data_IF_187359910277
#
_entry.id   IF_187359910277
#
_cell.length_a   1.000
_cell.length_b   1.000
_cell.length_c   1.000
_cell.angle_alpha   90.00
_cell.angle_beta   90.00
_cell.angle_gamma   90.00
#
_symmetry.space_group_name_H-M   'P 1'
#
loop_
_entity.id
_entity.type
_entity.pdbx_description
1 polymer ?
#
# COMPACT_ATOMS: atom_id res chain seq x y z
N UNK A 1 -11.15 3.22 -1.81
CA UNK A 1 -12.47 3.56 -2.74
C UNK A 1 -11.27 4.98 -3.97
N UNK A 2 -10.43 5.14 -3.61
CA UNK A 2 -9.48 5.91 -4.96
C UNK A 2 -8.97 4.73 -5.69
N UNK A 3 -8.64 3.82 -4.89
CA UNK A 3 -7.78 2.57 -6.48
C UNK A 3 -9.15 2.25 -7.21
N UNK A 4 -10.61 1.97 -6.72
CA UNK A 4 -11.56 1.31 -7.66
C UNK A 4 -11.94 2.88 -8.32
N UNK A 5 -12.06 3.86 -7.98
CA UNK A 5 -12.58 4.60 -9.02
C UNK A 5 -11.50 5.02 -10.16
N UNK A 6 -10.07 5.28 -9.93
CA UNK A 6 -9.67 4.76 -10.87
C UNK A 6 -9.46 3.73 -12.06
N UNK A 7 -10.06 2.64 -11.30
CA UNK A 7 -9.85 1.57 -12.15
C UNK A 7 -10.72 1.71 -12.75
N UNK A 8 -11.86 1.89 -11.97
CA UNK A 8 -13.48 2.34 -12.57
C UNK A 8 -13.15 3.25 -14.04
N UNK A 9 -12.34 4.33 -13.97
CA UNK A 9 -12.76 5.19 -15.09
C UNK A 9 -11.62 4.54 -16.23
N UNK A 10 -10.52 3.59 -15.96
CA UNK A 10 -9.43 3.06 -16.40
C UNK A 10 -10.49 2.04 -17.14
N UNK A 11 -11.55 0.78 -16.70
CA UNK A 11 -12.10 -0.06 -17.16
C UNK A 11 -13.14 0.39 -18.03
N UNK A 12 -13.83 1.59 -17.97
CA UNK A 12 -14.94 2.06 -18.91
C UNK A 12 -14.08 3.01 -19.73
N UNK A 13 -13.28 3.54 -19.82
CA UNK A 13 -12.22 3.80 -20.95
C UNK A 13 -12.50 5.40 -21.07
N UNK A 14 -13.16 6.09 -19.76
CA UNK A 14 -13.40 7.14 -19.76
C UNK A 14 -12.55 8.20 -19.58
N UNK A 15 -11.22 8.05 -19.48
CA UNK A 15 -9.93 8.65 -20.03
C UNK A 15 -9.54 8.81 -21.25
N UNK A 16 -10.03 7.62 -22.46
CA UNK A 16 -9.68 8.22 -23.74
C UNK A 16 -10.96 8.47 -23.88
N UNK A 17 -12.31 8.63 -23.68
CA UNK A 17 -13.08 9.62 -24.20
C UNK A 17 -12.54 10.77 -23.61
N UNK A 18 -12.40 11.35 -22.36
CA UNK A 18 -11.89 13.01 -22.17
C UNK A 18 -10.83 13.21 -23.36
N UNK A 19 -9.63 12.28 -23.31
CA UNK A 19 -8.84 12.50 -24.26
C UNK A 19 -9.14 12.97 -26.05
N UNK A 20 -10.60 12.31 -26.30
CA UNK A 20 -10.98 12.52 -27.80
C UNK A 20 -11.44 14.25 -27.65
N UNK A 21 -11.59 14.23 -26.25
CA UNK A 21 -12.05 15.86 -26.40
C UNK A 21 -11.19 16.61 -26.44
N UNK A 22 -10.15 16.60 -26.30
CA UNK A 22 -8.85 17.75 -26.07
C UNK A 22 -8.51 17.62 -24.92
N UNK A 23 -8.60 17.42 -23.73
CA UNK A 23 -7.93 16.79 -22.77
C UNK A 23 -6.53 16.17 -23.09
N UNK A 24 -5.25 16.86 -22.46
CA UNK A 24 -3.74 16.22 -22.46
C UNK A 24 -4.30 15.39 -21.02
N UNK A 25 -3.09 14.24 -21.09
CA UNK A 25 -2.88 13.11 -20.08
C UNK A 25 -2.42 13.88 -18.38
N UNK A 26 -1.42 14.59 -18.67
CA UNK A 26 -1.24 15.72 -17.82
C UNK A 26 -2.15 16.31 -16.44
N UNK A 27 -2.80 17.24 -17.31
CA UNK A 27 -4.04 17.75 -16.77
C UNK A 27 -4.82 17.29 -16.17
N UNK A 28 -5.04 15.76 -16.90
CA UNK A 28 -6.03 14.73 -16.07
C UNK A 28 -5.18 14.00 -15.04
N UNK A 29 -4.00 13.37 -14.77
CA UNK A 29 -3.30 13.17 -13.36
C UNK A 29 -3.67 14.07 -12.18
N UNK A 30 -2.67 15.33 -13.23
CA UNK A 30 -2.84 17.12 -11.68
C UNK A 30 -4.27 16.91 -11.19
N UNK A 31 -5.39 16.84 -11.79
CA UNK A 31 -6.84 17.12 -11.71
C UNK A 31 -7.36 15.65 -10.64
N UNK A 32 -7.18 14.54 -11.09
CA UNK A 32 -7.37 13.47 -10.34
C UNK A 32 -6.70 13.57 -8.74
N UNK A 33 -5.28 13.79 -9.06
CA UNK A 33 -4.55 14.06 -7.61
C UNK A 33 -5.05 14.84 -6.52
N UNK A 34 -5.43 16.29 -7.34
CA UNK A 34 -5.78 17.56 -6.59
C UNK A 34 -7.67 16.94 -5.84
N UNK A 35 -8.38 16.47 -6.60
CA UNK A 35 -9.26 15.90 -5.83
C UNK A 35 -9.38 15.14 -4.95
N UNK A 36 -8.12 13.93 -5.15
CA UNK A 36 -8.23 13.17 -4.31
C UNK A 36 -7.90 13.89 -2.86
N UNK A 37 -6.85 15.05 -3.06
CA UNK A 37 -5.78 15.40 -1.94
C UNK A 37 -6.66 16.11 -1.36
N UNK A 38 -7.85 17.21 -1.91
CA UNK A 38 -9.11 18.28 -1.24
C UNK A 38 -10.04 16.94 -0.60
N UNK A 39 -10.32 15.79 -0.88
CA UNK A 39 -11.12 14.96 -0.52
C UNK A 39 -10.54 14.55 0.81
N UNK A 40 -9.51 13.72 0.38
CA UNK A 40 -8.51 13.80 1.87
C UNK A 40 -8.20 14.49 3.12
N UNK A 41 -8.39 15.71 2.77
CA UNK A 41 -8.07 16.71 3.49
C UNK A 41 -9.57 17.18 4.11
N UNK A 42 -10.71 16.98 3.74
CA UNK A 42 -12.18 16.91 4.29
C UNK A 42 -12.22 15.81 5.00
N UNK A 43 -11.90 14.56 4.69
CA UNK A 43 -12.02 13.60 5.72
C UNK A 43 -11.05 13.57 6.92
N UNK A 44 -9.67 13.70 6.77
CA UNK A 44 -9.10 13.91 7.73
C UNK A 44 -9.27 15.25 8.37
N UNK A 45 -9.70 16.19 7.86
CA UNK A 45 -10.40 17.26 9.40
C UNK A 45 -11.41 16.81 10.33
N UNK A 46 -12.13 16.49 9.23
CA UNK A 46 -13.27 15.62 9.72
C UNK A 46 -13.30 14.76 11.42
N UNK A 47 -12.24 14.38 10.84
CA UNK A 47 -11.61 13.02 11.60
C UNK A 47 -11.09 13.07 12.91
N UNK A 48 -9.74 14.25 12.76
CA UNK A 48 -9.69 15.32 13.82
C UNK A 48 -10.24 15.65 14.60
N UNK A 49 -11.10 16.43 14.23
CA UNK A 49 -12.26 17.16 15.10
C UNK A 49 -13.32 15.82 15.76
N UNK A 50 -13.67 14.93 15.03
CA UNK A 50 -14.45 13.98 15.89
C UNK A 50 -13.96 13.44 16.78
N UNK A 51 -12.24 12.89 16.58
CA UNK A 51 -11.52 12.68 17.65
C UNK A 51 -11.30 13.37 18.68
N UNK A 52 -11.04 14.62 18.82
CA UNK A 52 -10.92 15.58 19.55
C UNK A 52 -12.41 15.95 20.33
N UNK A 53 -13.55 15.61 20.14
CA UNK A 53 -14.67 15.73 20.14
C UNK A 53 -15.52 14.68 21.31
N UNK A 54 -15.25 13.26 20.89
CA UNK A 54 -15.55 12.17 21.65
C UNK A 54 -14.74 12.49 23.00
N UNK A 55 -13.26 13.42 22.94
CA UNK A 55 -12.72 13.18 23.96
C UNK A 55 -11.41 11.96 23.96
N UNK A 56 -11.01 11.21 22.60
CA UNK A 56 -9.91 10.71 23.16
C UNK A 56 -8.31 11.64 23.48
N UNK A 57 -7.75 10.97 24.48
CA UNK A 57 -6.86 11.40 25.27
C UNK A 57 -4.86 10.98 23.71
N UNK A 58 -5.55 10.43 22.88
CA UNK A 58 -4.80 9.99 21.74
C UNK A 58 -4.66 11.43 21.13
N UNK A 59 -6.22 11.91 20.65
CA UNK A 59 -5.82 13.20 19.64
C UNK A 59 -5.09 14.84 20.60
N UNK A 60 -6.09 14.68 22.00
CA UNK A 60 -5.87 15.97 22.91
C UNK A 60 -4.62 15.95 23.53
N UNK A 61 -3.93 15.55 23.80
CA UNK A 61 -2.56 15.27 24.47
C UNK A 61 -1.49 15.29 23.45
N UNK A 62 -1.68 14.92 22.20
CA UNK A 62 -0.13 15.26 21.15
C UNK A 62 -1.02 16.59 20.42
N UNK A 63 0.19 17.45 19.58
CA UNK A 63 0.21 18.41 18.96
C UNK A 63 -0.83 18.09 17.82
N UNK A 64 -1.92 18.56 17.83
CA UNK A 64 -2.70 18.80 16.22
C UNK A 64 -1.72 19.05 15.30
N UNK A 65 -0.80 20.14 15.13
CA UNK A 65 0.25 20.48 14.11
C UNK A 65 0.75 19.61 13.75
N UNK A 66 1.51 18.82 14.61
CA UNK A 66 2.30 17.12 14.18
C UNK A 66 1.05 16.36 13.67
N UNK A 67 0.11 15.99 14.19
CA UNK A 67 -0.88 14.75 13.96
C UNK A 67 -1.27 15.31 12.27
N UNK A 68 -1.50 16.21 11.99
CA UNK A 68 -2.23 17.02 10.63
C UNK A 68 -1.31 16.61 9.65
N UNK A 69 0.45 17.16 10.15
CA UNK A 69 1.66 16.87 9.14
C UNK A 69 1.72 15.40 8.88
N UNK A 70 1.78 14.60 10.06
CA UNK A 70 2.05 13.07 9.78
C UNK A 70 0.75 12.54 8.85
N UNK A 71 -0.71 12.97 9.16
CA UNK A 71 -1.49 12.31 8.60
C UNK A 71 -1.72 12.54 7.19
N UNK A 72 -1.14 14.11 6.89
CA UNK A 72 -1.60 14.61 5.52
C UNK A 72 -0.48 13.94 4.61
N UNK A 73 0.96 14.02 5.13
CA UNK A 73 1.98 12.87 4.82
C UNK A 73 1.64 11.30 4.46
N UNK A 74 0.70 10.86 5.41
CA UNK A 74 -0.08 9.33 4.79
C UNK A 74 -1.03 9.46 3.98
N UNK A 75 -1.80 10.03 3.86
CA UNK A 75 -2.94 10.38 3.21
C UNK A 75 -2.27 10.77 1.23
N UNK A 76 -1.00 11.37 1.36
CA UNK A 76 -0.41 11.95 0.28
C UNK A 76 0.32 10.66 -0.36
N UNK A 77 0.70 9.44 0.29
CA UNK A 77 1.55 8.52 0.15
C UNK A 77 0.39 8.07 -0.51
N UNK A 78 -0.65 7.61 0.30
CA UNK A 78 -1.74 6.40 -0.28
C UNK A 78 -2.12 6.62 -1.72
N UNK A 79 -2.59 8.19 -1.38
CA UNK A 79 -3.08 8.47 -2.82
C UNK A 79 -1.98 8.17 -3.97
N UNK A 80 -0.73 8.26 -3.86
CA UNK A 80 -0.09 8.23 -4.94
C UNK A 80 0.64 6.26 -5.05
N UNK A 81 0.44 5.68 -3.73
CA UNK A 81 -0.07 4.35 -3.70
C UNK A 81 -0.94 3.97 -4.38
N UNK A 82 -1.96 4.32 -4.58
CA UNK A 82 -3.16 3.71 -5.20
C UNK A 82 -2.66 4.13 -6.61
N UNK A 83 -2.97 5.57 -7.05
CA UNK A 83 -2.46 5.69 -8.61
C UNK A 83 -1.34 4.49 -9.16
N UNK A 84 -0.15 4.39 -8.35
CA UNK A 84 0.52 3.25 -8.73
C UNK A 84 0.20 2.11 -8.69
N UNK A 85 -0.72 1.48 -7.92
CA UNK A 85 -1.48 -0.01 -7.87
C UNK A 85 -2.66 0.25 -8.96
N UNK A 86 -3.21 1.18 -9.19
CA UNK A 86 -3.81 1.42 -10.06
C UNK A 86 -3.76 1.08 -12.04
N UNK A 87 -2.61 0.88 -12.13
CA UNK A 87 -1.70 0.66 -12.94
C UNK A 87 -1.31 -1.10 -13.24
N UNK A 88 -1.45 -1.97 -12.49
CA UNK A 88 -1.55 -3.08 -12.08
C UNK A 88 -3.12 -3.98 -12.31
N UNK A 89 -3.97 -3.06 -12.12
CA UNK A 89 -5.92 -3.55 -12.37
C UNK A 89 -6.47 -3.31 -13.71
N UNK A 90 -6.90 -3.50 -14.18
CA UNK A 90 -8.15 -3.54 -15.28
C UNK A 90 -9.89 -4.09 -14.75
N UNK A 91 -9.66 -4.30 -14.11
CA UNK A 91 -10.77 -5.10 -13.53
C UNK A 91 -11.50 -4.15 -11.78
N UNK A 92 -12.20 -3.78 -11.51
CA UNK A 92 -13.04 -2.87 -10.67
C UNK A 92 -12.75 -3.87 -9.21
N UNK A 93 -14.32 -4.86 -9.54
CA UNK A 93 -14.29 -5.79 -8.69
C UNK A 93 -12.90 -6.69 -7.99
N UNK A 94 -12.02 -7.24 -8.66
CA UNK A 94 -10.96 -7.76 -8.27
C UNK A 94 -9.56 -6.63 -7.61
N UNK A 95 -9.55 -5.10 -7.86
CA UNK A 95 -8.84 -3.95 -7.00
C UNK A 95 -9.92 -4.26 -5.86
N UNK A 96 -11.04 -3.94 -5.89
CA UNK A 96 -12.04 -3.83 -4.80
C UNK A 96 -11.25 -4.67 -3.62
N UNK A 97 -11.44 -6.27 -4.31
CA UNK A 97 -11.11 -7.10 -3.12
C UNK A 97 -9.84 -7.13 -2.51
N UNK A 98 -8.86 -7.01 -3.35
CA UNK A 98 -7.20 -6.68 -3.20
C UNK A 98 -7.40 -5.47 -2.47
N UNK A 99 -7.47 -4.41 -2.61
CA UNK A 99 -7.70 -2.99 -1.91
C UNK A 99 -8.18 -3.60 -0.26
N UNK A 100 -8.65 -3.79 0.04
CA UNK A 100 -9.82 -4.39 1.16
C UNK A 100 -9.24 -5.64 1.54
N UNK A 101 -7.95 -6.75 1.09
CA UNK A 101 -7.09 -7.14 1.69
C UNK A 101 -5.86 -6.73 2.27
N UNK A 102 -5.60 -5.81 1.29
CA UNK A 102 -4.24 -5.41 1.30
C UNK A 102 -4.61 -4.42 2.59
N UNK A 103 -5.63 -3.58 2.91
CA UNK A 103 -6.10 -2.53 4.24
C UNK A 103 -6.13 -3.56 5.31
N UNK A 104 -6.56 -4.53 5.19
CA UNK A 104 -7.04 -5.02 6.58
C UNK A 104 -5.90 -5.86 7.19
N UNK A 105 -5.08 -7.10 6.22
CA UNK A 105 -4.65 -8.05 6.37
C UNK A 105 -2.95 -7.08 6.55
N UNK A 106 -2.56 -6.15 6.37
CA UNK A 106 -1.61 -4.97 6.51
C UNK A 106 -1.57 -4.60 8.00
N UNK A 107 -2.64 -4.16 8.32
CA UNK A 107 -3.37 -3.55 9.44
C UNK A 107 -2.93 -4.74 10.93
N UNK A 108 -3.24 -6.01 10.37
CA UNK A 108 -2.73 -7.43 11.07
C UNK A 108 -1.80 -7.84 11.22
N UNK A 109 -1.53 -7.22 10.02
CA UNK A 109 0.20 -8.06 9.94
C UNK A 109 1.08 -6.61 10.80
N UNK A 110 1.08 -5.86 10.77
CA UNK A 110 2.05 -4.41 11.47
C UNK A 110 1.77 -5.07 12.89
N UNK A 111 0.34 -5.19 13.70
CA UNK A 111 0.27 -5.26 14.99
C UNK A 111 0.80 -6.59 15.41
N UNK A 112 0.84 -7.94 14.53
CA UNK A 112 1.15 -9.04 15.33
C UNK A 112 2.76 -9.27 14.79
N UNK A 113 3.15 -8.79 13.44
CA UNK A 113 4.89 -8.90 13.08
C UNK A 113 5.07 -7.82 13.27
N UNK A 114 4.93 -6.29 12.98
CA UNK A 114 5.90 -5.39 13.29
C UNK A 114 6.28 -4.59 14.69
N UNK A 115 4.78 -4.90 15.41
CA UNK A 115 5.41 -4.17 16.52
C UNK A 115 6.16 -5.01 17.33
N UNK A 116 6.46 -6.33 17.56
CA UNK A 116 7.55 -6.53 18.49
C UNK A 116 9.20 -5.82 17.95
N UNK A 117 9.17 -5.41 16.49
CA UNK A 117 10.43 -5.16 15.85
C UNK A 117 10.47 -3.51 16.90
N UNK A 118 9.62 -3.13 16.98
CA UNK A 118 9.88 -1.75 17.36
C UNK A 118 9.88 -1.78 18.63
N UNK A 119 9.59 -2.82 19.80
CA UNK A 119 9.62 -2.26 20.98
C UNK A 119 10.76 -3.12 21.36
N UNK A 120 11.61 -4.13 21.03
CA UNK A 120 13.15 -4.64 20.98
C UNK A 120 13.86 -3.61 20.63
N UNK A 121 15.20 -3.84 21.65
CA UNK A 121 16.11 -3.01 21.30
C UNK A 121 17.27 -3.07 20.80
N UNK A 122 17.15 -4.68 21.07
CA UNK A 122 18.33 -5.57 20.32
C UNK A 122 18.72 -5.74 18.50
N UNK A 123 17.18 -5.36 17.83
CA UNK A 123 17.20 -5.21 16.65
C UNK A 123 17.84 -4.29 15.97
N UNK A 124 18.91 -4.51 14.59
CA UNK A 124 19.21 -3.08 13.91
C UNK A 124 18.25 -2.19 13.68
N UNK A 125 18.60 -0.54 13.45
CA UNK A 125 17.72 0.50 13.05
C UNK A 125 17.15 0.00 11.43
N UNK A 126 18.20 -0.75 10.85
CA UNK A 126 18.40 -0.48 8.97
C UNK A 126 17.02 -1.77 9.24
N UNK A 127 16.52 -2.58 9.45
CA UNK A 127 15.77 -3.36 9.55
C UNK A 127 14.34 -3.13 9.63
N UNK A 128 14.18 -1.88 10.85
CA UNK A 128 12.85 -1.34 11.08
C UNK A 128 12.13 -0.86 9.69
N UNK A 129 13.42 0.23 9.04
CA UNK A 129 13.71 1.81 8.00
C UNK A 129 13.04 0.75 6.93
N UNK A 130 13.79 -0.52 6.65
CA UNK A 130 13.33 -1.73 5.75
C UNK A 130 11.67 -1.80 5.78
N UNK A 131 11.37 -2.09 6.65
CA UNK A 131 10.04 -2.51 6.86
C UNK A 131 9.10 -1.38 6.36
N UNK A 132 9.49 -0.19 7.52
CA UNK A 132 8.93 1.03 7.21
C UNK A 132 8.43 1.70 5.70
N UNK A 133 9.28 1.03 4.79
CA UNK A 133 8.84 1.20 3.52
C UNK A 133 7.58 0.61 2.57
N UNK A 134 6.64 -0.38 3.87
CA UNK A 134 5.49 -0.56 3.27
C UNK A 134 4.84 0.13 3.63
N UNK A 135 4.05 1.08 3.12
CA UNK A 135 3.26 2.14 3.43
C UNK A 135 2.28 1.64 5.37
N UNK A 136 2.08 0.61 5.12
CA UNK A 136 0.50 0.64 5.91
C UNK A 136 1.53 0.08 7.40
N UNK A 137 3.09 -0.09 6.94
CA UNK A 137 3.61 0.01 8.33
C UNK A 137 4.57 1.38 9.10
N UNK A 138 4.88 2.19 8.06
CA UNK A 138 4.83 3.80 8.58
C UNK A 138 3.77 4.01 9.23
N UNK A 139 2.19 3.93 8.98
CA UNK A 139 1.06 4.33 9.38
C UNK A 139 0.97 3.47 10.81
N UNK A 140 1.61 2.34 11.12
CA UNK A 140 1.10 1.56 11.92
C UNK A 140 2.42 2.30 12.90
N UNK A 141 3.64 2.81 12.72
CA UNK A 141 4.90 3.17 13.62
C UNK A 141 4.27 4.75 14.08
N UNK A 142 3.85 5.46 13.21
CA UNK A 142 2.63 6.79 13.75
C UNK A 142 2.07 6.36 14.72
N UNK A 143 1.05 5.67 14.31
CA UNK A 143 -0.13 5.32 15.18
C UNK A 143 0.77 4.98 16.74
N UNK A 144 1.44 3.94 16.96
CA UNK A 144 2.78 3.35 17.93
C UNK A 144 2.85 4.72 18.90
N UNK A 145 4.20 5.79 18.07
CA UNK A 145 4.63 6.33 18.93
C UNK A 145 3.47 7.94 19.25
N UNK A 146 2.59 7.95 18.67
CA UNK A 146 1.12 9.08 19.41
C UNK A 146 1.34 8.25 20.16
N UNK A 147 0.36 6.91 20.51
CA UNK A 147 -0.70 6.18 21.32
C UNK A 147 0.75 6.19 22.55
N UNK A 148 2.49 5.93 22.47
CA UNK A 148 3.14 5.78 23.58
C UNK A 148 3.45 7.30 24.21
N UNK A 149 3.39 8.31 23.60
CA UNK A 149 3.15 9.99 24.10
C UNK A 149 2.02 10.29 24.82
N UNK A 150 1.05 9.41 24.33
CA UNK A 150 -0.15 9.62 25.16
C UNK A 150 -0.34 8.93 26.59
N UNK A 151 0.17 7.77 26.27
CA UNK A 151 0.22 7.14 27.62
C UNK A 151 1.15 7.46 28.46
N UNK A 152 2.65 7.88 27.95
CA UNK A 152 3.49 8.72 29.11
C UNK A 152 2.90 9.43 30.02
N UNK A 153 2.33 10.64 29.27
CA UNK A 153 1.31 11.47 29.74
C UNK A 153 0.82 11.28 31.26
N UNK A 154 -0.37 10.27 30.94
CA UNK A 154 -0.69 9.68 32.69
C UNK A 154 0.02 9.48 33.39
N UNK A 155 1.12 8.86 33.17
CA UNK A 155 2.21 8.15 33.78
C UNK A 155 3.76 8.94 34.57
N UNK A 156 4.09 10.12 33.83
CA UNK A 156 5.39 10.61 33.95
C UNK A 156 4.80 12.36 33.64
N UNK A 157 3.57 12.91 34.03
CA UNK A 157 3.35 14.26 34.19
C UNK A 157 4.16 14.91 32.80
N UNK A 158 4.85 13.78 31.38
CA UNK A 158 5.06 15.46 30.34
C UNK A 158 3.81 15.22 29.71
N UNK A 159 4.40 16.53 28.30
CA UNK A 159 3.61 16.37 27.33
C UNK A 159 3.20 15.95 26.62
N UNK A 160 2.36 15.69 26.06
CA UNK A 160 2.18 14.38 24.50
C UNK A 160 3.25 15.00 23.27
N UNK A 161 3.10 14.48 22.41
CA UNK A 161 4.17 14.33 21.11
C UNK A 161 3.84 15.81 20.74
N UNK A 162 5.30 16.57 20.47
CA UNK A 162 5.46 18.02 20.43
C UNK A 162 6.44 18.25 19.26
N UNK A 163 6.28 19.31 18.61
CA UNK A 163 7.56 19.20 17.51
C UNK A 163 9.30 19.43 17.76
N UNK A 164 9.45 19.69 18.88
CA UNK A 164 10.27 19.67 19.58
C UNK A 164 11.38 18.08 20.05
N UNK A 165 10.06 17.71 19.95
CA UNK A 165 10.28 15.75 20.36
C UNK A 165 10.75 14.59 18.99
N UNK A 166 10.21 15.62 17.76
CA UNK A 166 10.41 15.19 16.50
C UNK A 166 11.75 14.56 16.10
N UNK A 167 12.69 15.34 16.66
CA UNK A 167 14.35 15.24 16.88
C UNK A 167 14.99 14.64 17.42
N UNK A 168 14.16 13.77 18.37
CA UNK A 168 14.67 12.91 19.17
C UNK A 168 15.22 11.33 18.82
N UNK A 169 16.87 11.22 18.72
CA UNK A 169 16.56 9.99 18.03
C UNK A 169 16.34 8.73 18.69
N UNK A 170 15.61 8.88 19.72
CA UNK A 170 14.65 7.85 20.07
C UNK A 170 13.59 7.65 19.73
N UNK A 171 13.24 8.49 19.35
CA UNK A 171 11.62 8.48 18.12
C UNK A 171 12.00 8.26 17.01
N UNK A 172 11.01 7.45 16.78
CA UNK A 172 11.30 7.20 15.04
C UNK A 172 10.73 8.25 14.31
N UNK A 173 10.09 9.14 14.76
CA UNK A 173 9.35 9.89 13.94
C UNK A 173 9.62 10.96 12.83
N UNK A 174 10.86 11.46 12.81
CA UNK A 174 11.74 12.24 11.89
C UNK A 174 11.84 11.61 10.76
N UNK A 175 12.55 9.58 11.03
CA UNK A 175 12.92 8.61 10.19
C UNK A 175 11.59 8.77 9.41
N UNK A 176 10.61 8.07 9.77
CA UNK A 176 9.35 7.62 9.23
C UNK A 176 8.69 8.37 8.49
N UNK A 177 8.60 9.66 8.98
CA UNK A 177 8.14 11.53 8.17
C UNK A 177 9.04 11.44 6.60
N UNK A 178 9.96 11.30 6.89
CA UNK A 178 11.39 11.37 6.02
C UNK A 178 11.21 10.12 4.49
N UNK A 179 11.06 8.89 5.17
CA UNK A 179 10.63 7.93 4.51
C UNK A 179 9.06 8.12 3.95
N UNK A 180 8.20 8.03 4.21
CA UNK A 180 6.89 8.84 3.70
C UNK A 180 7.17 9.80 2.63
N UNK A 181 7.48 10.85 2.88
CA UNK A 181 7.86 11.86 1.95
C UNK A 181 8.64 11.25 0.37
N UNK A 182 9.48 10.75 0.58
CA UNK A 182 10.55 10.27 -0.51
C UNK A 182 9.80 9.12 -1.01
N UNK A 183 9.02 8.07 0.08
CA UNK A 183 7.99 7.24 -1.12
C UNK A 183 6.65 7.53 -1.54
N UNK A 184 6.66 8.80 -1.16
CA UNK A 184 5.37 9.37 -1.75
C UNK A 184 5.99 9.98 -3.42
N UNK A 185 6.99 10.74 -3.18
CA UNK A 185 7.77 11.30 -4.48
C UNK A 185 8.18 10.60 -5.83
N UNK A 186 8.32 9.09 -4.99
CA UNK A 186 9.08 8.14 -5.76
C UNK A 186 7.69 7.43 -6.35
N UNK A 187 6.57 6.65 -5.49
CA UNK A 187 5.27 6.78 -6.49
C UNK A 187 4.77 7.36 -7.54
N UNK A 188 4.74 8.87 -7.20
CA UNK A 188 4.14 9.35 -8.12
C UNK A 188 5.00 9.49 -9.54
N UNK A 189 6.35 9.80 -8.97
CA UNK A 189 7.13 9.68 -10.51
C UNK A 189 7.03 8.19 -11.17
N UNK A 190 6.85 7.05 -10.72
CA UNK A 190 6.48 5.36 -11.24
C UNK A 190 5.69 5.24 -11.33
N UNK A 191 4.32 6.06 -10.71
CA UNK A 191 2.83 6.04 -11.75
C UNK A 191 3.00 6.85 -12.71
N UNK A 192 3.33 7.93 -12.92
CA UNK A 192 3.26 8.66 -14.19
C UNK A 192 4.22 7.76 -14.96
N UNK A 193 5.64 7.56 -14.92
CA UNK A 193 6.42 6.25 -16.24
C UNK A 193 6.02 5.44 -16.32
N UNK A 194 5.01 4.77 -15.50
CA UNK A 194 4.46 3.61 -15.96
C UNK A 194 3.11 3.75 -16.84
N UNK A 195 2.86 4.81 -16.92
CA UNK A 195 1.18 5.45 -17.38
C UNK A 195 2.06 5.55 -18.65
N UNK A 196 3.19 6.42 -19.22
CA UNK A 196 3.85 7.05 -20.04
C UNK A 196 4.53 5.86 -21.14
N UNK A 197 4.81 5.05 -20.30
CA UNK A 197 5.66 3.80 -20.81
C UNK A 197 4.45 2.51 -20.69
N UNK A 198 2.96 2.94 -21.29
CA UNK A 198 2.02 1.82 -21.04
C UNK A 198 2.43 0.81 -22.21
N UNK A 199 3.38 0.50 -22.63
CA UNK A 199 3.98 -0.68 -23.69
C UNK A 199 4.82 -1.80 -22.58
N UNK A 200 4.98 -1.45 -21.38
CA UNK A 200 5.57 -2.86 -20.49
C UNK A 200 4.32 -3.00 -19.82
N UNK A 201 3.33 -2.50 -19.34
CA UNK A 201 2.10 -3.04 -19.18
C UNK A 201 1.80 -4.40 -19.81
N UNK A 202 2.14 -4.50 -21.37
CA UNK A 202 1.36 -5.71 -22.21
C UNK A 202 2.56 -7.20 -21.91
N UNK A 203 4.23 -6.38 -22.08
CA UNK A 203 5.25 -7.42 -21.38
C UNK A 203 5.21 -7.86 -20.31
N UNK A 204 4.45 -7.41 -19.23
CA UNK A 204 4.35 -7.55 -18.02
C UNK A 204 3.76 -8.85 -17.67
N UNK A 205 2.00 -8.78 -18.30
CA UNK A 205 1.29 -9.60 -18.83
C UNK A 205 1.16 -10.45 -19.60
N UNK A 206 2.07 -10.31 -20.45
CA UNK A 206 2.76 -11.62 -21.52
C UNK A 206 4.00 -12.31 -20.83
N UNK A 207 4.83 -11.74 -19.70
CA UNK A 207 5.36 -12.34 -18.91
C UNK A 207 4.93 -13.29 -18.05
N UNK A 208 4.08 -12.56 -17.00
CA UNK A 208 3.21 -13.46 -15.94
C UNK A 208 2.38 -14.35 -16.56
N UNK A 209 1.73 -14.34 -17.72
CA UNK A 209 1.09 -15.33 -18.61
C UNK A 209 1.69 -16.46 -18.91
N UNK A 210 3.19 -16.49 -19.56
CA UNK A 210 4.09 -17.00 -19.92
C UNK A 210 4.79 -18.13 -18.98
N UNK A 211 5.18 -17.18 -17.79
CA UNK A 211 4.95 -17.66 -16.70
C UNK A 211 4.24 -18.50 -15.87
N UNK A 212 3.13 -18.56 -15.97
CA UNK A 212 1.70 -19.29 -15.86
C UNK A 212 1.41 -20.80 -16.89
N UNK A 213 1.60 -20.27 -18.51
CA UNK A 213 1.94 -21.45 -19.33
C UNK A 213 2.93 -22.58 -19.04
N UNK A 214 4.21 -21.84 -19.05
CA UNK A 214 5.31 -22.93 -19.06
C UNK A 214 4.89 -23.75 -17.20
N UNK A 215 4.26 -23.47 -16.57
CA UNK A 215 3.79 -24.31 -15.16
C UNK A 215 2.38 -24.79 -15.49
N UNK A 216 1.68 -24.29 -15.73
CA UNK A 216 0.79 -25.55 -16.71
C UNK A 216 0.96 -26.75 -18.16
N UNK A 217 2.09 -26.49 -18.67
CA UNK A 217 2.64 -27.36 -19.80
C UNK A 217 3.42 -27.85 -18.92
N UNK A 218 4.48 -27.93 -18.38
CA UNK A 218 4.94 -28.69 -17.31
C UNK A 218 4.09 -29.93 -17.14
N UNK A 219 2.70 -28.93 -15.85
CA UNK A 219 1.68 -29.89 -15.21
C UNK A 219 1.21 -31.35 -16.75
N UNK A 220 0.81 -30.54 -17.78
CA UNK A 220 0.50 -31.56 -18.93
C UNK A 220 1.47 -32.73 -19.06
N UNK A 221 2.67 -32.09 -19.20
CA UNK A 221 3.76 -33.17 -19.91
C UNK A 221 3.71 -34.17 -18.16
N UNK A 222 4.01 -34.15 -17.63
CA UNK A 222 3.84 -34.74 -15.84
C UNK A 222 2.90 -35.83 -15.98
N UNK A 223 1.71 -35.39 -16.37
CA UNK A 223 0.18 -36.26 -16.40
C UNK A 223 0.05 -37.46 -17.52
N UNK A 224 0.79 -36.84 -18.53
CA UNK A 224 0.69 -37.18 -19.61
C UNK A 224 2.23 -38.67 -19.70
N UNK A 225 2.91 -38.23 -19.24
CA UNK A 225 4.40 -39.19 -19.41
C UNK A 225 3.92 -40.54 -17.86
N UNK A 226 2.91 -39.99 -16.62
CA UNK A 226 2.62 -40.77 -15.98
C UNK A 226 1.36 -41.68 -16.61
N UNK A 227 0.69 -41.47 -17.34
CA UNK A 227 -0.58 -41.80 -17.72
C UNK A 227 0.12 -43.06 -18.67
N UNK A 228 1.35 -42.71 -19.77
CA UNK A 228 1.59 -43.44 -20.53
C UNK A 228 2.49 -44.23 -20.10
N UNK A 229 3.06 -44.49 -18.98
CA UNK A 229 3.99 -45.52 -18.54
C UNK A 229 3.08 -46.34 -17.59
N UNK A 230 1.69 -46.20 -16.88
CA UNK A 230 0.62 -47.07 -16.60
C UNK A 230 0.51 -47.90 -17.39
N UNK A 231 0.15 -47.27 -18.66
CA UNK A 231 -0.81 -48.28 -19.91
C UNK A 231 0.40 -49.29 -20.58
N UNK A 232 1.65 -48.97 -20.66
CA UNK A 232 2.67 -50.02 -20.56
C UNK A 232 2.94 -51.12 -19.68
N UNK A 233 3.06 -50.40 -18.52
CA UNK A 233 2.74 -51.80 -17.42
C UNK A 233 2.01 -52.20 -17.52
N UNK A 234 0.78 -51.92 -17.73
CA UNK A 234 -0.80 -52.72 -17.90
C UNK A 234 -0.18 -53.56 -19.06
N UNK A 235 0.02 -53.54 -20.24
CA UNK A 235 0.72 -53.99 -21.51
C UNK A 235 1.71 -55.22 -21.00
N UNK A 236 2.34 -54.68 -20.51
CA UNK A 236 3.48 -55.84 -20.22
C UNK A 236 3.09 -56.94 -19.00
N UNK A 237 2.55 -56.65 -18.23
CA UNK A 237 1.64 -57.47 -17.06
C UNK A 237 0.45 -58.14 -17.84
N UNK A 238 -0.43 -57.77 -18.77
CA UNK A 238 -0.86 -58.57 -19.75
C UNK A 238 -0.65 -60.05 -20.63
N UNK A 239 1.01 -59.46 -20.79
CA UNK A 239 1.66 -60.14 -22.00
C UNK A 239 2.56 -61.56 -21.45
N UNK A 240 2.46 -61.03 -19.66
CA UNK A 240 3.02 -62.51 -18.73
C UNK A 240 2.47 -63.18 -18.38
N UNK A 241 0.77 -63.11 -18.99
CA UNK A 241 -0.32 -64.16 -18.74
C UNK A 241 -0.55 -64.72 -19.73
#
# INVERSE_FOLDING_TARGET
>A
VILTNIVYEKQKKLRIMMKMHGLGDLPYWTISYCYFILLSMLYLLSFMVFGTVFGFTFFRLNSYGVQFVFYFAYMSLQISFAFLMATCFSNVRTAAVIGYFYVFGSGLIADYFFKPYIEDIFISRSWIILLELFPPFSLYRIVYEFSQSASLVSQIDRTGMQWSDLNDPKNGMTSVLTIMVLEWILFLLLSLYLDHFGSFQSGIRRAVLLLHSRRAGNRSQSSQQQTTQIQEFKASVEMER
#
